data_IF_338402109304
#
_entry.id   IF_338402109304
#
_cell.length_a   1.000
_cell.length_b   1.000
_cell.length_c   1.000
_cell.angle_alpha   90.00
_cell.angle_beta   90.00
_cell.angle_gamma   90.00
#
_symmetry.space_group_name_H-M   'P 1'
#
loop_
_entity.id
_entity.type
_entity.pdbx_description
1 polymer ?
#
# COMPACT_ATOMS: atom_id res chain seq x y z
N UNK A 1 2.37 14.61 -10.90
CA UNK A 1 1.71 13.63 -9.95
C UNK A 1 3.33 13.16 -8.79
N UNK A 2 3.00 12.81 -7.47
CA UNK A 2 4.18 12.73 -6.91
C UNK A 2 3.91 10.91 -6.92
N UNK A 3 5.73 10.28 -6.64
CA UNK A 3 5.29 8.71 -6.80
C UNK A 3 4.71 8.14 -8.27
N UNK A 4 5.29 8.48 -9.16
CA UNK A 4 4.62 7.87 -10.26
C UNK A 4 5.27 6.61 -10.31
N UNK A 5 6.62 6.09 -9.90
CA UNK A 5 6.94 4.37 -9.88
C UNK A 5 5.58 3.43 -9.17
N UNK A 6 4.82 4.01 -8.02
CA UNK A 6 3.86 2.94 -7.65
C UNK A 6 2.77 3.36 -8.43
N UNK A 7 2.04 4.86 -8.25
CA UNK A 7 0.86 4.54 -9.28
C UNK A 7 1.11 4.34 -10.32
N UNK A 8 1.42 4.18 -11.76
CA UNK A 8 2.02 3.45 -12.53
C UNK A 8 1.12 1.91 -12.59
N UNK A 9 0.84 1.14 -11.52
CA UNK A 9 0.58 -0.14 -10.79
C UNK A 9 -0.88 0.08 -10.62
N UNK A 10 -2.18 0.01 -11.34
CA UNK A 10 -3.23 0.05 -10.85
C UNK A 10 -3.77 -1.42 -10.19
N UNK A 11 -2.88 -2.09 -10.66
CA UNK A 11 -3.70 -3.75 -10.11
C UNK A 11 -2.43 -4.63 -10.47
N UNK A 12 -1.61 -5.09 -9.49
CA UNK A 12 -0.62 -6.55 -9.20
C UNK A 12 -0.96 -7.57 -9.06
N UNK A 13 -1.15 -8.50 -9.58
CA UNK A 13 -1.05 -9.81 -9.86
C UNK A 13 -0.05 -10.56 -9.75
N UNK A 14 0.35 -11.64 -9.13
CA UNK A 14 1.26 -12.46 -8.82
C UNK A 14 0.79 -14.04 -9.20
N UNK A 15 1.42 -14.76 -9.91
CA UNK A 15 1.08 -16.05 -9.44
C UNK A 15 2.58 -16.95 -9.47
N UNK A 16 2.67 -18.10 -8.68
CA UNK A 16 3.42 -18.64 -8.59
C UNK A 16 3.38 -20.75 -8.73
N UNK A 17 3.76 -20.84 -9.70
CA UNK A 17 3.16 -22.39 -10.54
C UNK A 17 1.55 -22.51 -11.08
N UNK A 18 1.53 -21.44 -11.27
CA UNK A 18 0.06 -20.97 -11.91
C UNK A 18 -1.07 -20.58 -10.83
N UNK A 19 -1.07 -20.98 -9.71
CA UNK A 19 -1.84 -20.26 -8.71
C UNK A 19 -1.30 -18.70 -8.22
N UNK A 20 -2.37 -17.86 -7.78
CA UNK A 20 -2.53 -16.38 -7.84
C UNK A 20 -2.18 -16.39 -6.12
N UNK A 21 -0.70 -16.31 -5.39
CA UNK A 21 -0.74 -15.77 -4.43
C UNK A 21 -0.60 -14.14 -3.88
N UNK A 22 -1.03 -13.25 -5.02
CA UNK A 22 -1.20 -11.80 -4.59
C UNK A 22 -2.35 -11.60 -5.44
N UNK A 23 -3.08 -10.62 -5.29
CA UNK A 23 -4.02 -9.94 -6.47
C UNK A 23 -4.73 -8.57 -6.16
N UNK A 24 -4.20 -6.97 -5.69
CA UNK A 24 -4.90 -6.30 -5.56
C UNK A 24 -4.86 -5.42 -6.48
N UNK A 25 -6.31 -4.85 -6.72
CA UNK A 25 -6.70 -4.12 -8.16
C UNK A 25 -6.86 -2.23 -7.81
N UNK A 26 -6.30 -2.39 -6.27
CA UNK A 26 -5.95 -1.09 -5.53
C UNK A 26 -4.42 -0.57 -5.08
N UNK A 27 -3.69 -1.13 -5.99
CA UNK A 27 -2.34 -1.39 -5.63
C UNK A 27 -1.14 0.11 -5.55
N UNK A 28 -1.74 0.65 -6.27
CA UNK A 28 -0.90 2.38 -6.31
C UNK A 28 -1.84 2.97 -4.79
N UNK A 29 -2.99 2.69 -4.59
CA UNK A 29 -3.51 3.56 -3.89
C UNK A 29 -2.99 3.30 -2.40
N UNK A 30 -2.92 1.88 -1.77
CA UNK A 30 -2.61 1.38 -0.57
C UNK A 30 -0.86 1.86 -0.28
N UNK A 31 -0.22 1.98 -1.28
CA UNK A 31 1.38 1.31 -1.59
C UNK A 31 1.57 3.33 -1.37
N UNK A 32 1.13 4.05 -2.60
CA UNK A 32 1.10 5.73 -2.50
C UNK A 32 0.86 6.19 -0.07
N UNK A 33 -0.21 5.80 -0.21
CA UNK A 33 -0.41 5.84 1.01
C UNK A 33 0.59 5.20 2.93
N UNK A 34 1.12 4.04 2.03
CA UNK A 34 2.55 3.81 2.83
C UNK A 34 3.59 4.37 2.91
N UNK A 35 3.74 5.17 1.45
CA UNK A 35 4.72 6.10 1.60
C UNK A 35 4.90 7.06 2.30
N UNK A 36 4.08 7.92 2.55
CA UNK A 36 3.87 8.86 2.93
C UNK A 36 3.99 8.74 4.70
N UNK A 37 4.02 7.79 5.34
CA UNK A 37 4.47 7.39 6.85
C UNK A 37 5.96 6.99 6.90
N UNK A 38 6.99 6.83 5.63
CA UNK A 38 8.51 6.96 5.62
C UNK A 38 9.10 8.44 5.97
N UNK A 39 10.08 8.25 6.67
CA UNK A 39 11.26 9.51 7.02
C UNK A 39 10.92 10.37 6.10
N UNK A 40 11.14 11.75 5.33
CA UNK A 40 11.60 12.59 5.10
C UNK A 40 12.86 12.41 4.21
N UNK A 41 13.81 12.08 4.89
CA UNK A 41 14.88 11.70 4.66
C UNK A 41 15.27 9.96 3.90
N UNK A 42 14.73 9.33 4.26
CA UNK A 42 14.03 8.22 3.11
C UNK A 42 12.88 8.08 2.05
N UNK A 43 12.21 9.64 1.93
CA UNK A 43 11.60 9.91 0.75
C UNK A 43 12.27 10.48 0.13
N UNK A 44 13.52 11.63 1.00
CA UNK A 44 13.90 12.40 -0.71
C UNK A 44 15.20 11.73 -1.15
N UNK A 45 15.41 10.10 -0.44
CA UNK A 45 16.59 9.61 -1.18
C UNK A 45 15.38 8.15 -2.08
N UNK A 46 14.25 8.46 -2.48
CA UNK A 46 13.63 7.81 -3.39
C UNK A 46 12.96 8.26 -4.69
N UNK A 47 14.10 8.88 -4.66
CA UNK A 47 13.82 9.81 -6.79
C UNK A 47 13.99 8.45 -7.80
N UNK A 48 14.05 7.68 -7.27
CA UNK A 48 14.34 6.38 -8.65
C UNK A 48 12.84 5.93 -8.81
N UNK A 49 11.78 6.28 -7.32
CA UNK A 49 10.18 5.59 -7.37
C UNK A 49 9.63 7.18 -7.95
N UNK A 50 10.13 8.05 -7.86
CA UNK A 50 9.68 9.27 -8.38
C UNK A 50 9.17 9.79 -7.42
N UNK A 51 9.78 9.95 -5.56
CA UNK A 51 9.20 10.70 -4.63
C UNK A 51 10.38 12.04 -4.59
N UNK A 52 10.11 12.96 -5.03
CA UNK A 52 10.81 14.13 -5.09
C UNK A 52 10.07 15.54 -5.36
N UNK A 53 10.82 16.49 -4.73
CA UNK A 53 10.14 18.11 -4.85
C UNK A 53 9.53 18.35 -6.17
N UNK A 54 9.11 18.90 -5.74
CA UNK A 54 7.73 19.67 -7.61
C UNK A 54 8.81 20.33 -8.93
N UNK A 55 10.14 20.45 -8.30
CA UNK A 55 10.62 21.20 -9.45
C UNK A 55 12.07 20.33 -10.31
N UNK A 56 12.32 19.35 -8.96
CA UNK A 56 13.33 18.43 -9.89
C UNK A 56 11.95 17.41 -10.73
N UNK A 57 10.76 16.76 -10.22
CA UNK A 57 9.47 16.77 -11.20
C UNK A 57 9.58 17.27 -12.51
N UNK A 58 9.33 18.69 -12.24
CA UNK A 58 9.30 19.51 -14.00
C UNK A 58 10.47 19.43 -14.38
N UNK A 59 11.52 19.28 -14.11
CA UNK A 59 12.49 19.00 -14.55
C UNK A 59 12.69 17.38 -15.39
N UNK A 60 12.37 16.54 -14.58
CA UNK A 60 12.23 15.34 -15.21
C UNK A 60 11.63 14.93 -16.43
N UNK A 61 9.79 15.61 -16.25
CA UNK A 61 9.07 15.39 -17.46
C UNK A 61 9.11 17.16 -18.31
N UNK A 62 10.46 17.17 -18.27
CA UNK A 62 10.45 18.52 -19.00
C UNK A 62 9.49 19.37 -19.11
N UNK A 63 8.70 19.96 -18.17
CA UNK A 63 7.80 20.76 -17.91
C UNK A 63 8.64 22.15 -18.08
N UNK A 64 7.96 23.05 -19.21
CA UNK A 64 8.54 24.25 -19.18
C UNK A 64 7.87 25.11 -18.18
N UNK A 65 7.24 24.83 -17.12
CA UNK A 65 7.35 25.70 -15.49
C UNK A 65 8.52 25.31 -14.66
N UNK A 66 9.29 24.57 -15.02
CA UNK A 66 10.57 24.19 -14.44
C UNK A 66 11.19 25.60 -13.84
N UNK A 67 11.11 25.92 -12.48
CA UNK A 67 12.60 26.78 -12.13
C UNK A 67 13.80 26.81 -12.44
N UNK A 68 14.57 27.07 -13.25
CA UNK A 68 15.54 27.18 -13.59
C UNK A 68 16.37 28.46 -13.09
N UNK A 69 15.80 29.74 -12.77
CA UNK A 69 16.60 30.65 -12.68
C UNK A 69 17.98 30.75 -11.82
N UNK A 70 18.80 31.16 -12.04
CA UNK A 70 20.19 31.00 -11.28
C UNK A 70 20.50 30.06 -10.78
N UNK A 71 19.93 29.08 -11.22
CA UNK A 71 20.94 27.67 -11.21
C UNK A 71 22.11 27.52 -12.05
N UNK A 72 22.76 26.65 -11.50
CA UNK A 72 23.85 26.14 -12.09
C UNK A 72 24.37 24.31 -12.20
N UNK A 73 24.39 23.93 -12.92
CA UNK A 73 25.04 22.39 -13.34
C UNK A 73 25.69 21.65 -11.72
N UNK A 74 25.67 22.29 -10.88
CA UNK A 74 25.74 21.53 -9.43
C UNK A 74 24.46 21.28 -8.08
N UNK A 75 23.73 22.24 -8.90
CA UNK A 75 22.64 22.60 -8.16
C UNK A 75 21.43 21.22 -8.66
N UNK A 76 20.92 20.63 -6.88
CA UNK A 76 20.45 19.37 -6.71
C UNK A 76 19.21 19.09 -7.64
N UNK A 77 18.03 20.10 -7.98
CA UNK A 77 17.02 19.52 -9.20
C UNK A 77 18.06 19.19 -10.41
N UNK A 78 18.89 19.91 -10.81
CA UNK A 78 18.97 19.77 -12.36
C UNK A 78 20.06 18.31 -11.94
N UNK A 79 21.24 18.00 -11.10
CA UNK A 79 21.93 16.80 -10.93
C UNK A 79 20.78 15.68 -10.85
N UNK A 80 20.08 15.79 -9.71
CA UNK A 80 18.85 14.43 -10.32
C UNK A 80 18.21 14.24 -11.33
N UNK A 81 17.87 15.14 -11.67
CA UNK A 81 16.87 15.39 -12.92
C UNK A 81 17.95 14.65 -14.65
N UNK A 82 19.32 14.89 -14.35
CA UNK A 82 20.25 14.32 -15.36
C UNK A 82 20.59 12.83 -14.72
N UNK A 83 20.82 12.45 -13.95
CA UNK A 83 21.09 11.02 -13.08
C UNK A 83 20.19 10.40 -12.99
N UNK A 84 18.44 10.33 -12.99
CA UNK A 84 17.27 9.70 -12.80
C UNK A 84 16.52 9.45 -13.68
N UNK A 85 16.93 9.09 -15.09
CA UNK A 85 16.49 8.88 -15.90
C UNK A 85 15.40 7.84 -16.17
N UNK A 86 15.75 7.10 -15.41
CA UNK A 86 14.90 5.26 -15.40
C UNK A 86 13.69 5.58 -14.06
N UNK A 87 12.77 5.00 -14.05
CA UNK A 87 12.02 4.76 -13.40
C UNK A 87 12.07 3.38 -12.81
N UNK A 88 12.00 3.24 -11.14
CA UNK A 88 11.93 2.06 -10.45
C UNK A 88 10.89 1.82 -9.70
N UNK A 89 10.16 0.28 -9.98
CA UNK A 89 8.73 0.10 -9.36
C UNK A 89 8.99 -1.41 -8.17
N UNK A 90 8.99 -1.06 -7.19
CA UNK A 90 9.30 -2.22 -6.40
C UNK A 90 7.96 -3.41 -6.15
N UNK A 91 7.90 -4.34 -6.58
CA UNK A 91 7.17 -5.40 -6.85
C UNK A 91 6.82 -6.23 -5.59
N UNK A 92 5.83 -5.70 -4.98
CA UNK A 92 5.07 -5.93 -3.57
C UNK A 92 6.14 -6.84 -2.65
N UNK A 93 5.67 -6.44 -1.09
CA UNK A 93 6.20 -6.83 -0.10
C UNK A 93 6.89 -9.12 -0.26
N UNK A 94 5.81 -9.51 -0.88
CA UNK A 94 6.12 -10.81 -1.25
C UNK A 94 7.68 -11.67 -1.33
N UNK A 95 7.90 -10.48 -1.82
CA UNK A 95 9.30 -11.22 -2.56
C UNK A 95 10.63 -10.62 -1.51
N UNK A 96 10.29 -9.39 -0.46
CA UNK A 96 11.32 -8.62 0.17
C UNK A 96 11.30 -9.03 1.45
N UNK A 97 10.50 -9.56 2.54
CA UNK A 97 10.74 -9.51 3.85
C UNK A 97 10.53 -10.48 4.38
N UNK A 98 10.59 -11.75 3.95
CA UNK A 98 10.66 -13.29 4.36
C UNK A 98 11.28 -14.03 3.93
N UNK A 99 11.67 -14.11 3.05
CA UNK A 99 13.31 -15.01 2.16
C UNK A 99 13.24 -14.74 0.87
N UNK A 100 14.16 -15.07 0.22
CA UNK A 100 14.90 -15.71 -0.79
C UNK A 100 14.07 -16.12 -1.57
N UNK A 101 12.88 -15.67 -2.31
CA UNK A 101 12.43 -16.14 -3.29
C UNK A 101 13.03 -16.64 -4.86
N UNK A 102 13.37 -18.24 -5.27
CA UNK A 102 14.34 -18.41 -5.95
C UNK A 102 13.30 -19.37 -7.00
N UNK A 103 12.54 -18.83 -7.96
CA UNK A 103 12.03 -19.50 -8.95
C UNK A 103 13.03 -21.03 -9.48
N UNK A 104 13.63 -20.99 -9.77
CA UNK A 104 15.16 -22.18 -10.12
C UNK A 104 14.59 -23.36 -9.02
N UNK A 105 14.91 -23.33 -8.31
CA UNK A 105 15.25 -23.84 -6.30
C UNK A 105 13.51 -24.63 -6.07
N UNK A 106 12.38 -23.28 -6.11
CA UNK A 106 11.34 -24.16 -6.04
C UNK A 106 10.64 -24.78 -7.36
N UNK A 107 11.18 -25.34 -8.43
CA UNK A 107 10.46 -25.19 -9.68
C UNK A 107 9.06 -24.73 -9.98
N UNK A 108 9.04 -23.58 -9.73
CA UNK A 108 7.78 -22.93 -9.66
C UNK A 108 8.06 -21.49 -10.71
N UNK A 109 7.29 -21.55 -11.59
CA UNK A 109 7.44 -20.11 -12.47
C UNK A 109 6.83 -18.85 -11.23
N UNK A 110 7.09 -17.63 -11.75
CA UNK A 110 6.25 -16.62 -11.47
C UNK A 110 6.28 -15.69 -12.46
N UNK A 111 5.13 -15.42 -12.31
CA UNK A 111 4.14 -14.77 -13.28
C UNK A 111 3.63 -13.53 -12.92
N UNK A 112 4.06 -12.65 -13.18
CA UNK A 112 3.59 -10.96 -13.16
C UNK A 112 2.58 -10.30 -13.58
N UNK A 113 1.69 -9.87 -13.23
CA UNK A 113 0.60 -9.23 -13.89
C UNK A 113 0.80 -8.01 -13.17
N UNK A 114 0.99 -6.59 -14.15
CA UNK A 114 0.48 -5.16 -13.95
C UNK A 114 -0.65 -4.82 -14.94
N UNK A 115 -1.42 -4.35 -14.28
CA UNK A 115 -2.69 -3.99 -15.14
C UNK A 115 -2.23 -1.78 -14.91
N UNK A 116 -2.00 -0.95 -16.37
CA UNK A 116 -1.36 0.44 -16.24
C UNK A 116 -3.10 0.90 -15.65
N UNK A 117 -3.43 2.13 -15.20
CA UNK A 117 -3.59 2.93 -15.15
C UNK A 117 -4.25 3.75 -16.39
N UNK A 118 -5.51 4.38 -16.78
CA UNK A 118 -5.97 5.38 -17.36
C UNK A 118 -4.77 6.95 -17.09
N UNK A 119 -4.20 6.81 -17.98
CA UNK A 119 -3.60 8.40 -18.07
C UNK A 119 -3.56 9.48 -17.24
N UNK A 120 -5.20 9.96 -17.14
CA UNK A 120 -5.63 11.02 -16.96
C UNK A 120 -5.42 10.65 -14.84
N UNK A 121 -5.31 9.45 -14.61
CA UNK A 121 -5.20 8.81 -13.08
C UNK A 121 -3.80 9.61 -12.44
N UNK A 122 -2.78 9.39 -13.70
CA UNK A 122 -1.15 9.70 -13.63
C UNK A 122 -0.56 10.99 -13.51
N UNK A 123 -1.16 11.51 -14.55
CA UNK A 123 -0.72 12.85 -15.55
C UNK A 123 -2.35 13.89 -15.26
N UNK A 124 -1.24 14.96 -14.55
CA UNK A 124 -2.24 16.15 -15.29
C UNK A 124 -1.98 17.00 -16.62
N UNK A 125 -3.41 17.08 -17.38
CA UNK A 125 -2.74 17.84 -18.79
C UNK A 125 -2.19 19.39 -18.29
N UNK A 126 -1.72 19.63 -19.38
CA UNK A 126 -1.49 21.29 -19.72
C UNK A 126 -3.04 22.36 -19.99
N UNK A 127 -3.00 23.01 -19.77
CA UNK A 127 -3.93 24.19 -20.01
C UNK A 127 -4.60 23.67 -21.14
N UNK A 128 -5.78 23.21 -21.88
CA UNK A 128 -6.20 22.86 -23.48
C UNK A 128 -5.76 21.95 -24.05
N UNK A 129 -4.82 20.64 -23.28
CA UNK A 129 -4.09 20.04 -24.05
C UNK A 129 -4.85 18.62 -23.09
N UNK A 130 -5.27 17.40 -24.06
CA UNK A 130 -5.90 16.17 -23.74
C UNK A 130 -4.34 15.22 -23.16
N UNK A 131 -4.62 14.40 -22.26
CA UNK A 131 -3.99 13.22 -22.36
C UNK A 131 -4.50 12.25 -22.75
N UNK A 132 -3.96 11.69 -24.20
CA UNK A 132 -4.10 10.72 -24.79
C UNK A 132 -3.49 9.60 -24.40
N UNK A 133 -2.92 9.21 -23.63
CA UNK A 133 -2.11 7.82 -23.20
C UNK A 133 -0.80 8.27 -22.52
N UNK A 134 -0.18 6.85 -22.21
CA UNK A 134 1.41 7.04 -22.40
C UNK A 134 1.52 5.55 -22.60
N UNK A 135 2.62 4.98 -23.15
CA UNK A 135 3.73 4.15 -23.27
C UNK A 135 5.07 3.92 -22.13
N UNK A 136 5.17 2.31 -21.85
CA UNK A 136 6.13 1.80 -21.02
C UNK A 136 7.07 1.36 -21.83
N UNK A 137 8.40 1.91 -22.00
CA UNK A 137 9.28 1.05 -23.30
C UNK A 137 10.41 0.73 -22.09
N UNK A 138 11.65 -0.35 -22.45
CA UNK A 138 12.90 -0.50 -21.75
C UNK A 138 12.45 -0.89 -20.35
N UNK A 139 11.47 -2.26 -20.59
CA UNK A 139 11.24 -2.71 -19.11
C UNK A 139 12.23 -3.80 -18.48
N UNK A 140 12.89 -3.66 -17.32
CA UNK A 140 13.59 -4.68 -17.13
C UNK A 140 12.66 -5.04 -15.40
N UNK A 141 13.63 -6.36 -15.70
CA UNK A 141 13.49 -6.93 -13.95
C UNK A 141 14.52 -6.80 -13.27
N UNK A 142 14.88 -6.11 -12.53
CA UNK A 142 15.84 -6.14 -11.24
C UNK A 142 15.59 -7.57 -10.43
N UNK A 143 16.73 -8.11 -9.59
CA UNK A 143 16.37 -8.98 -8.79
C UNK A 143 17.83 -8.87 -7.98
N UNK A 144 17.79 -9.26 -6.79
CA UNK A 144 19.22 -9.71 -6.02
C UNK A 144 19.49 -11.61 -6.08
N UNK A 145 20.82 -11.54 -5.82
CA UNK A 145 21.42 -12.68 -6.32
C UNK A 145 22.31 -13.32 -4.78
N UNK A 146 22.66 -14.51 -4.75
CA UNK A 146 23.43 -14.76 -3.07
C UNK A 146 24.42 -15.30 -3.81
N UNK A 147 25.65 -14.46 -3.58
CA UNK A 147 26.69 -15.19 -4.02
C UNK A 147 27.66 -16.31 -2.96
N UNK A 148 27.41 -16.20 -2.02
CA UNK A 148 27.95 -17.10 -0.64
C UNK A 148 27.39 -18.42 -1.06
N UNK A 149 27.98 -19.61 -1.23
CA UNK A 149 27.63 -20.79 -1.44
C UNK A 149 26.74 -21.49 -0.47
N UNK A 150 27.63 -21.18 1.18
CA UNK A 150 26.68 -21.98 2.05
C UNK A 150 25.41 -21.33 2.09
N UNK A 151 25.29 -19.72 1.96
CA UNK A 151 23.51 -19.35 2.24
C UNK A 151 22.76 -20.54 1.04
N UNK A 152 22.98 -20.06 0.01
CA UNK A 152 22.32 -20.29 -1.40
C UNK A 152 22.19 -22.06 -1.02
N UNK A 153 23.33 -22.67 -0.64
CA UNK A 153 23.22 -24.61 -0.07
C UNK A 153 21.87 -24.78 0.84
N UNK A 154 21.55 -23.50 1.77
CA UNK A 154 20.93 -23.30 3.02
C UNK A 154 19.25 -23.20 2.85
N UNK A 155 19.37 -22.05 1.40
CA UNK A 155 17.75 -21.60 1.22
C UNK A 155 17.40 -23.15 0.30
N UNK A 156 18.20 -23.70 -0.87
CA UNK A 156 17.81 -24.83 -1.13
C UNK A 156 17.61 -25.79 -0.69
N UNK A 157 18.60 -26.47 0.19
CA UNK A 157 18.16 -27.57 1.63
C UNK A 157 16.33 -26.90 2.25
N UNK A 158 16.24 -25.66 2.42
CA UNK A 158 14.69 -25.40 2.96
C UNK A 158 14.21 -25.35 1.61
N UNK A 159 14.01 -25.45 0.66
CA UNK A 159 12.90 -26.16 -0.11
C UNK A 159 12.27 -27.43 -0.60
N UNK A 160 13.60 -27.98 -0.39
CA UNK A 160 13.81 -29.34 -0.25
C UNK A 160 13.20 -30.35 0.97
N UNK A 161 13.27 -29.75 1.86
CA UNK A 161 12.78 -30.24 3.22
C UNK A 161 11.21 -30.06 3.95
N UNK A 162 11.06 -28.48 3.03
CA UNK A 162 9.54 -27.99 3.18
C UNK A 162 9.74 -26.59 4.40
N UNK A 163 9.35 -25.75 3.37
CA UNK A 163 9.42 -24.21 3.79
C UNK A 163 7.84 -23.36 3.79
N UNK A 164 7.11 -22.87 5.05
CA UNK A 164 6.68 -21.91 4.56
C UNK A 164 7.20 -20.49 4.85
N UNK A 165 6.69 -19.84 3.66
CA UNK A 165 6.81 -18.06 3.58
C UNK A 165 6.01 -17.24 3.74
N UNK A 166 5.82 -16.55 4.65
CA UNK A 166 4.90 -15.45 5.41
C UNK A 166 4.72 -14.55 4.44
N UNK A 167 3.96 -14.02 4.37
CA UNK A 167 3.89 -12.23 3.27
C UNK A 167 2.88 -11.56 3.74
N UNK A 168 2.95 -10.42 3.88
CA UNK A 168 1.57 -9.39 3.82
C UNK A 168 1.14 -9.33 2.63
N UNK A 169 -0.35 -10.04 2.67
CA UNK A 169 -1.59 -9.69 1.87
C UNK A 169 -2.25 -8.70 1.98
N UNK A 170 -2.27 -7.96 0.89
CA UNK A 170 -3.57 -6.51 0.76
C UNK A 170 -4.30 -6.92 -0.11
N UNK A 171 -5.56 -6.60 -0.02
CA UNK A 171 -6.72 -6.68 -0.88
C UNK A 171 -7.27 -5.33 -0.78
N UNK A 172 -8.01 -4.49 -2.04
CA UNK A 172 -9.02 -3.99 -1.84
C UNK A 172 -10.10 -4.73 -1.91
N UNK A 173 -10.97 -4.56 -1.06
CA UNK A 173 -12.19 -5.33 -0.86
C UNK A 173 -13.09 -4.35 -2.30
N UNK A 174 -13.60 -3.21 -1.26
CA UNK A 174 -14.38 -2.31 -2.54
C UNK A 174 -14.33 -1.01 -2.41
N UNK A 175 -14.55 -0.39 -3.31
CA UNK A 175 -14.79 1.38 -3.43
C UNK A 175 -16.08 1.29 -3.73
N UNK A 176 -16.03 2.51 -2.56
CA UNK A 176 -17.43 2.90 -2.58
C UNK A 176 -17.79 4.82 -2.31
N UNK A 177 -18.84 4.80 -2.86
CA UNK A 177 -18.90 6.60 -2.07
C UNK A 177 -19.42 6.65 -0.88
N UNK A 178 -19.32 7.58 -0.19
CA UNK A 178 -20.06 8.26 0.85
C UNK A 178 -20.97 9.46 0.64
N UNK A 179 -21.72 9.28 0.31
CA UNK A 179 -22.72 10.68 -0.48
C UNK A 179 -22.40 11.97 0.72
N UNK A 180 -22.52 13.07 0.13
CA UNK A 180 -22.74 14.25 1.08
C UNK A 180 -24.08 14.17 1.46
N UNK A 181 -24.26 14.77 2.77
CA UNK A 181 -24.94 15.00 3.39
C UNK A 181 -25.62 14.05 4.61
N UNK A 182 -24.90 12.43 4.23
CA UNK A 182 -24.83 11.29 4.92
C UNK A 182 -24.22 11.48 6.12
N UNK A 183 -24.44 10.97 7.17
CA UNK A 183 -24.33 11.22 8.65
C UNK A 183 -24.06 9.49 9.34
N UNK A 184 -23.84 8.52 8.42
CA UNK A 184 -23.18 7.39 8.52
C UNK A 184 -23.27 6.31 7.40
N UNK A 185 -21.97 5.84 7.85
CA UNK A 185 -21.35 4.58 7.07
C UNK A 185 -21.24 3.31 7.04
N UNK A 186 -22.27 2.49 7.03
CA UNK A 186 -22.13 1.25 7.65
C UNK A 186 -21.19 0.38 6.36
N UNK A 187 -20.80 -0.79 6.70
CA UNK A 187 -20.39 -1.92 6.09
C UNK A 187 -20.18 -2.90 6.87
N UNK A 188 -19.87 -4.49 5.77
CA UNK A 188 -19.90 -5.60 6.57
C UNK A 188 -18.31 -5.72 5.57
N UNK A 189 -17.09 -6.06 6.36
CA UNK A 189 -15.82 -6.69 5.60
C UNK A 189 -16.45 -8.54 6.03
N UNK A 190 -16.46 -9.24 4.46
CA UNK A 190 -16.77 -10.97 4.67
C UNK A 190 -15.72 -11.14 3.66
N UNK A 191 -14.65 -11.24 4.12
CA UNK A 191 -13.52 -11.88 3.56
C UNK A 191 -12.94 -13.05 4.14
N UNK A 192 -12.56 -14.07 3.54
CA UNK A 192 -12.20 -15.11 4.07
C UNK A 192 -10.82 -14.91 4.49
N UNK A 193 -10.25 -14.92 5.47
CA UNK A 193 -8.92 -14.95 6.14
C UNK A 193 -8.70 -15.85 7.29
N UNK A 194 -7.63 -16.71 7.32
CA UNK A 194 -7.26 -17.08 8.71
C UNK A 194 -6.63 -15.91 9.53
N UNK A 195 -5.86 -15.13 8.89
CA UNK A 195 -5.31 -13.99 9.79
C UNK A 195 -5.52 -12.67 8.89
N UNK A 196 -6.39 -12.51 9.58
CA UNK A 196 -6.66 -10.62 9.35
C UNK A 196 -5.98 -9.82 10.20
N UNK A 197 -5.21 -9.03 9.73
CA UNK A 197 -4.52 -8.12 10.62
C UNK A 197 -5.41 -6.65 10.57
N UNK A 198 -5.74 -5.94 9.80
CA UNK A 198 -6.50 -4.88 9.75
C UNK A 198 -7.54 -4.65 8.58
N UNK A 199 -8.45 -3.79 8.46
CA UNK A 199 -9.48 -3.13 8.07
C UNK A 199 -8.75 -1.71 7.77
N UNK A 200 -8.74 -1.36 6.53
CA UNK A 200 -7.80 0.26 6.24
C UNK A 200 -8.91 1.12 5.54
N UNK A 201 -9.20 1.81 5.48
CA UNK A 201 -10.24 3.13 4.73
C UNK A 201 -9.48 4.04 4.64
N UNK A 202 -9.54 4.09 3.37
CA UNK A 202 -8.79 5.54 2.39
C UNK A 202 -9.87 6.20 1.52
N UNK A 203 -10.09 7.60 1.90
CA UNK A 203 -10.84 8.62 2.15
C UNK A 203 -10.31 9.86 1.04
N UNK A 204 -10.75 9.18 0.14
CA UNK A 204 -10.49 11.04 -0.96
C UNK A 204 -11.61 11.45 -1.94
N UNK A 205 -11.35 12.51 -2.38
CA UNK A 205 -12.24 13.65 -3.40
C UNK A 205 -12.43 12.58 -3.94
N UNK A 206 -13.45 12.56 -5.20
CA UNK A 206 -13.66 11.81 -7.02
C UNK A 206 -12.97 12.75 -7.83
N UNK A 207 -12.24 14.08 -7.65
CA UNK A 207 -11.35 14.28 -8.31
C UNK A 207 -9.98 14.52 -7.70
N UNK A 208 -9.39 13.60 -8.42
CA UNK A 208 -7.60 13.39 -7.73
C UNK A 208 -7.19 14.71 -8.21
N UNK A 209 -6.78 15.74 -7.79
CA UNK A 209 -5.58 16.91 -7.90
C UNK A 209 -4.55 16.57 -7.74
N UNK A 210 -4.18 15.65 -6.32
CA UNK A 210 -2.75 14.99 -5.93
C UNK A 210 -3.27 13.57 -5.57
N UNK A 211 -2.14 12.71 -5.75
CA UNK A 211 -2.07 11.81 -5.11
C UNK A 211 -1.68 11.02 -3.91
N UNK A 212 -1.43 11.93 -3.33
CA UNK A 212 -0.89 12.25 -1.79
C UNK A 212 -1.78 12.84 -0.70
N UNK A 213 -3.02 13.31 -1.49
CA UNK A 213 -3.99 14.36 -0.59
C UNK A 213 -5.31 12.94 -0.62
N UNK A 214 -5.92 12.71 0.91
CA UNK A 214 -6.49 12.33 1.43
C UNK A 214 -7.72 13.05 2.66
N UNK A 215 -8.73 12.69 2.35
CA UNK A 215 -9.67 13.39 2.97
C UNK A 215 -10.23 13.13 4.48
N UNK A 216 -10.17 14.03 5.45
CA UNK A 216 -10.77 13.16 6.94
C UNK A 216 -12.55 13.81 7.36
N UNK A 217 -13.11 12.73 7.02
CA UNK A 217 -14.94 12.55 6.65
C UNK A 217 -15.81 13.22 7.64
N UNK A 218 -14.73 14.20 9.25
CA UNK A 218 -15.30 14.47 10.40
C UNK A 218 -15.68 13.36 11.07
N UNK A 219 -15.17 12.14 11.17
CA UNK A 219 -15.98 10.73 11.83
C UNK A 219 -15.47 10.93 13.20
N UNK A 220 -16.84 11.33 14.08
CA UNK A 220 -16.64 11.00 15.64
C UNK A 220 -16.33 10.13 16.49
N UNK A 221 -16.76 8.13 15.06
CA UNK A 221 -17.09 7.68 16.08
C UNK A 221 -17.03 6.23 15.25
N UNK A 222 -16.24 5.64 15.34
CA UNK A 222 -17.07 4.60 14.56
C UNK A 222 -16.77 2.68 15.63
N UNK A 223 -17.83 1.81 15.43
CA UNK A 223 -18.75 0.91 16.09
C UNK A 223 -17.80 -0.31 15.26
N UNK A 224 -17.03 -1.13 15.96
CA UNK A 224 -16.76 -2.52 15.34
C UNK A 224 -17.24 -3.67 15.89
N UNK A 225 -18.14 -4.68 15.41
CA UNK A 225 -18.59 -5.70 15.64
C UNK A 225 -17.99 -6.92 15.27
N UNK A 226 -17.64 -7.29 16.41
CA UNK A 226 -16.74 -8.80 16.38
C UNK A 226 -17.14 -9.56 16.69
N UNK A 227 -17.42 -11.17 15.95
CA UNK A 227 -18.63 -11.75 16.25
C UNK A 227 -19.42 -12.10 17.59
N UNK A 228 -20.46 -10.52 17.25
CA UNK A 228 -21.57 -10.64 18.07
C UNK A 228 -21.14 -9.41 19.34
N UNK A 229 -19.84 -9.56 19.64
CA UNK A 229 -19.65 -8.43 20.18
C UNK A 229 -18.84 -7.11 19.97
N UNK A 230 -18.57 -6.39 20.98
CA UNK A 230 -18.25 -4.61 20.66
C UNK A 230 -16.71 -5.11 20.38
N UNK A 231 -15.46 -4.34 19.92
CA UNK A 231 -14.35 -4.53 19.72
C UNK A 231 -14.25 -4.32 21.01
N UNK A 232 -13.24 -5.63 21.54
CA UNK A 232 -12.65 -5.65 23.21
C UNK A 232 -11.77 -4.69 23.36
N UNK A 233 -11.21 -4.36 22.12
CA UNK A 233 -9.77 -3.18 22.39
C UNK A 233 -10.83 -1.37 22.87
N UNK A 234 -11.91 -1.41 21.74
CA UNK A 234 -12.80 -0.34 21.58
C UNK A 234 -14.01 -0.85 22.29
N UNK A 235 -14.38 -1.10 23.67
CA UNK A 235 -15.38 -1.39 23.93
C UNK A 235 -16.69 -0.31 23.83
N UNK A 236 -16.04 1.03 23.67
CA UNK A 236 -17.01 2.18 23.45
C UNK A 236 -16.84 2.54 22.19
N UNK A 237 -16.25 1.72 20.85
CA UNK A 237 -15.59 2.12 19.81
C UNK A 237 -14.98 3.26 19.64
N UNK A 238 -14.24 2.95 18.45
CA UNK A 238 -12.72 4.22 18.30
C UNK A 238 -13.81 5.55 18.36
N UNK A 239 -12.49 6.60 18.23
CA UNK A 239 -12.75 7.96 18.69
C UNK A 239 -11.52 8.88 17.80
N UNK A 240 -12.19 9.60 17.69
CA UNK A 240 -11.23 10.97 16.87
C UNK A 240 -9.70 10.82 17.95
N UNK A 241 -9.89 10.83 18.94
CA UNK A 241 -8.54 10.74 19.36
C UNK A 241 -7.28 9.25 19.46
N UNK A 242 -8.50 8.24 18.94
CA UNK A 242 -7.72 6.94 18.67
C UNK A 242 -7.13 6.66 17.32
N UNK A 243 -7.74 7.16 16.06
CA UNK A 243 -7.54 7.33 14.69
C UNK A 243 -5.85 7.28 14.54
N UNK A 244 -4.95 8.40 14.90
CA UNK A 244 -3.77 8.78 14.49
C UNK A 244 -3.05 7.34 14.94
N UNK A 245 -3.05 7.52 15.81
CA UNK A 245 -2.09 6.27 16.89
C UNK A 245 -2.31 4.97 16.44
N UNK A 246 -3.87 4.99 15.94
CA UNK A 246 -3.91 3.36 15.07
C UNK A 246 -3.09 2.87 13.60
N UNK A 247 -3.25 4.55 12.68
CA UNK A 247 -2.63 4.64 11.75
C UNK A 247 -1.50 4.94 11.70
N UNK A 248 -0.48 5.19 12.82
CA UNK A 248 0.90 5.14 13.44
C UNK A 248 1.28 3.71 13.28
N UNK A 249 0.98 3.30 14.59
CA UNK A 249 1.00 1.60 14.89
C UNK A 249 0.86 0.73 13.59
N UNK A 250 0.05 0.88 12.51
CA UNK A 250 0.23 0.00 11.61
C UNK A 250 1.30 0.58 10.50
N UNK A 251 1.23 1.77 10.02
CA UNK A 251 1.77 2.52 8.90
C UNK A 251 3.51 2.91 9.12
N UNK A 252 3.21 3.80 10.44
CA UNK A 252 4.48 4.03 11.25
C UNK A 252 5.65 3.28 11.02
N UNK A 253 7.14 3.92 11.29
CA UNK A 253 8.35 3.34 11.61
C UNK A 253 8.39 2.89 12.71
N UNK A 254 8.62 1.41 13.31
CA UNK A 254 8.96 1.18 14.57
C UNK A 254 9.97 1.78 15.19
N UNK A 255 9.81 2.35 16.37
CA UNK A 255 11.27 2.53 16.75
C UNK A 255 11.22 4.25 17.24
N UNK A 256 10.15 5.18 17.62
CA UNK A 256 9.84 6.23 17.93
C UNK A 256 10.62 7.08 17.35
N UNK A 257 11.11 7.16 16.18
CA UNK A 257 11.21 8.32 15.20
C UNK A 257 10.30 9.17 14.82
N UNK A 258 9.94 10.19 15.16
CA UNK A 258 9.05 10.94 14.95
C UNK A 258 9.35 10.96 13.64
N UNK A 259 8.22 10.68 12.86
CA UNK A 259 7.75 11.38 11.27
C UNK A 259 7.62 12.63 11.43
N UNK A 260 8.29 13.42 11.54
CA UNK A 260 7.35 14.85 11.40
C UNK A 260 6.87 15.57 10.08
N UNK A 261 6.52 14.59 9.23
CA UNK A 261 6.18 14.98 8.14
C UNK A 261 4.83 14.17 8.34
N UNK A 262 4.50 13.51 8.80
CA UNK A 262 2.76 13.32 9.43
C UNK A 262 2.54 12.72 10.80
N UNK A 263 2.62 14.60 11.22
CA UNK A 263 1.91 14.91 12.87
C UNK A 263 0.47 14.66 12.59
N UNK A 264 -0.59 14.51 13.89
CA UNK A 264 -1.69 15.04 14.27
C UNK A 264 -2.53 15.88 13.35
N UNK A 265 -1.54 17.21 13.15
CA UNK A 265 -2.39 18.07 12.32
C UNK A 265 -2.31 17.66 10.92
N UNK A 266 -1.12 16.93 9.95
CA UNK A 266 -1.34 16.66 8.82
C UNK A 266 -2.38 15.68 8.51
N UNK A 267 -2.06 14.74 9.34
CA UNK A 267 -2.88 13.28 9.47
C UNK A 267 -4.12 13.62 9.44
N UNK A 268 -5.12 15.11 10.18
CA UNK A 268 -6.49 14.96 10.17
C UNK A 268 -6.77 16.03 8.81
N UNK A 269 -5.62 16.52 8.59
CA UNK A 269 -5.79 17.79 7.30
C UNK A 269 -5.79 17.01 6.06
N UNK A 270 -5.41 16.50 5.36
CA UNK A 270 -5.02 16.11 3.96
C UNK A 270 -4.41 14.39 3.84
N UNK A 271 -3.90 13.91 5.16
CA UNK A 271 -3.38 12.83 4.98
C UNK A 271 -3.85 11.62 5.54
N UNK A 272 -5.63 11.55 5.69
CA UNK A 272 -6.38 10.87 6.87
C UNK A 272 -6.35 9.15 6.49
N UNK A 273 -6.33 8.66 7.14
CA UNK A 273 -7.04 6.66 6.82
C UNK A 273 -7.42 6.43 7.68
N UNK A 274 -8.46 5.54 8.57
CA UNK A 274 -9.17 4.75 9.23
C UNK A 274 -8.52 3.44 9.16
N UNK A 275 -8.16 3.33 10.41
CA UNK A 275 -7.14 2.44 10.63
C UNK A 275 -8.01 1.16 11.61
N UNK A 276 -8.69 0.08 11.72
CA UNK A 276 -9.07 -0.94 12.64
C UNK A 276 -8.09 -1.72 12.60
N UNK A 277 -7.36 -2.41 13.64
CA UNK A 277 -6.51 -2.90 13.95
C UNK A 277 -6.96 -3.89 14.43
N UNK A 278 -6.89 -5.80 13.97
CA UNK A 278 -7.62 -6.92 13.99
C UNK A 278 -6.31 -7.52 14.89
N UNK A 279 -5.41 -7.46 15.03
CA UNK A 279 -4.44 -8.09 15.43
C UNK A 279 -4.50 -8.51 17.51
N UNK A 280 -4.01 -9.41 17.66
CA UNK A 280 -4.45 -10.39 19.37
C UNK A 280 -2.79 -9.60 19.38
N UNK A 281 -1.91 -8.77 19.45
CA UNK A 281 -0.77 -8.29 19.84
C UNK A 281 -0.23 -7.40 18.80
N UNK A 282 0.15 -5.86 19.59
CA UNK A 282 0.47 -5.19 18.81
C UNK A 282 2.23 -5.46 18.36
N UNK A 283 2.96 -6.15 17.79
CA UNK A 283 3.90 -6.61 16.84
C UNK A 283 3.79 -6.70 15.48
N UNK A 284 4.44 -6.00 14.70
CA UNK A 284 4.32 -5.51 13.40
C UNK A 284 4.90 -6.89 12.67
N UNK A 285 5.88 -7.88 13.46
CA UNK A 285 7.04 -8.65 13.07
C UNK A 285 6.15 -9.97 13.45
N UNK A 286 4.54 -10.16 14.17
CA UNK A 286 4.08 -11.74 14.08
C UNK A 286 3.05 -11.37 13.55
N UNK A 287 3.78 -12.73 12.50
CA UNK A 287 2.66 -13.46 11.84
C UNK A 287 1.39 -14.26 12.26
N UNK A 288 0.58 -14.03 11.84
CA UNK A 288 -0.62 -15.29 12.12
C UNK A 288 -1.89 -14.50 13.19
N UNK A 289 -1.01 -13.14 13.98
CA UNK A 289 -1.81 -12.51 14.62
C UNK A 289 -3.24 -11.97 15.02
N UNK A 290 -3.04 -12.07 13.40
CA UNK A 290 -4.93 -11.53 13.18
C UNK A 290 -6.61 -12.39 13.37
N UNK A 291 -7.10 -11.46 13.38
CA UNK A 291 -8.69 -12.07 13.09
C UNK A 291 -8.81 -13.06 12.21
N UNK A 292 -8.98 -14.57 12.94
CA UNK A 292 -9.61 -15.48 11.86
C UNK A 292 -10.97 -15.40 11.07
N UNK A 293 -11.56 -15.02 10.09
CA UNK A 293 -12.45 -15.09 9.38
C UNK A 293 -13.27 -16.14 8.53
N UNK A 294 -13.57 -17.61 8.98
CA UNK A 294 -13.69 -18.22 7.95
C UNK A 294 -14.73 -19.19 8.21
N UNK A 295 -15.97 -19.65 6.90
CA UNK A 295 -16.70 -20.54 6.90
C UNK A 295 -18.19 -19.61 6.95
N UNK A 296 -19.02 -19.96 7.92
CA UNK A 296 -20.00 -19.32 8.17
C UNK A 296 -20.49 -18.30 8.87
N UNK A 297 -19.16 -17.17 8.75
CA UNK A 297 -18.68 -15.90 10.07
C UNK A 297 -19.66 -14.57 8.85
N UNK A 298 -20.37 -14.03 9.98
CA UNK A 298 -21.50 -13.20 9.22
C UNK A 298 -20.96 -12.00 8.92
N UNK A 299 -19.21 -11.78 9.03
CA UNK A 299 -18.26 -10.88 8.72
C UNK A 299 -18.13 -10.07 9.59
N UNK A 300 -17.26 -9.00 9.45
CA UNK A 300 -17.16 -7.51 10.81
C UNK A 300 -18.07 -6.62 10.02
N UNK A 301 -19.20 -5.82 11.13
CA UNK A 301 -19.95 -5.02 10.68
C UNK A 301 -18.97 -3.64 11.15
N UNK A 302 -19.49 -2.57 10.15
CA UNK A 302 -18.55 -1.54 11.04
C UNK A 302 -19.55 -0.43 10.65
N UNK A 303 -19.99 0.78 11.55
CA UNK A 303 -20.89 1.64 11.72
C UNK A 303 -19.73 2.89 11.94
N UNK A 304 -19.92 3.57 11.03
CA UNK A 304 -19.15 4.94 11.02
C UNK A 304 -20.24 6.12 11.31
N UNK A 305 -20.19 6.80 12.38
CA UNK A 305 -20.65 8.10 12.03
C UNK A 305 -20.09 9.31 12.34
N UNK A 306 -20.43 10.39 11.56
CA UNK A 306 -19.72 11.52 11.70
C UNK A 306 -20.95 12.51 11.63
N UNK A 307 -20.80 14.16 11.65
CA UNK A 307 -21.75 15.20 12.15
C UNK A 307 -22.14 15.68 10.37
N UNK A 308 -21.39 15.65 9.58
CA UNK A 308 -22.30 15.78 8.25
C UNK A 308 -20.93 16.06 7.07
N UNK A 309 -21.06 15.45 5.79
CA UNK A 309 -19.77 15.84 5.17
C UNK A 309 -20.36 16.33 3.66
N UNK A 310 -19.60 17.38 3.36
CA UNK A 310 -20.17 18.73 2.80
C UNK A 310 -19.48 18.19 1.26
N UNK A 311 -19.42 17.14 0.85
CA UNK A 311 -19.10 16.73 -0.47
C UNK A 311 -19.13 14.94 -0.64
N UNK A 312 -19.25 14.91 -1.95
CA UNK A 312 -19.09 13.16 -1.99
C UNK A 312 -17.60 12.64 -2.40
N UNK A 313 -17.30 11.64 -0.91
CA UNK A 313 -15.60 11.56 -0.45
C UNK A 313 -15.98 9.49 -1.41
N UNK A 314 -14.81 9.22 -2.09
CA UNK A 314 -14.28 8.07 -2.24
C UNK A 314 -14.07 7.51 -0.97
N UNK A 315 -14.50 6.13 -0.91
CA UNK A 315 -13.72 4.97 0.54
C UNK A 315 -13.42 3.75 -0.13
N UNK A 316 -12.09 3.39 -0.22
CA UNK A 316 -11.43 2.16 -0.58
C UNK A 316 -11.17 1.68 0.88
N UNK A 317 -11.74 0.38 0.92
CA UNK A 317 -11.48 -0.18 1.48
C UNK A 317 -10.69 -1.67 1.49
N UNK A 318 -9.57 -1.52 2.45
CA UNK A 318 -8.47 -2.51 2.03
C UNK A 318 -8.46 -3.48 3.13
N UNK A 319 -8.09 -4.81 2.94
CA UNK A 319 -8.23 -5.77 4.54
C UNK A 319 -6.85 -6.14 3.64
N UNK A 320 -5.82 -5.83 5.04
CA UNK A 320 -4.43 -6.80 5.40
C UNK A 320 -4.61 -7.70 5.99
N UNK A 321 -4.03 -8.37 5.48
CA UNK A 321 -3.52 -10.23 6.27
C UNK A 321 -2.46 -10.82 6.13
N UNK A 322 -2.36 -11.56 7.01
CA UNK A 322 -1.28 -12.65 6.41
C UNK A 322 -1.24 -14.04 5.82
N UNK A 323 -0.43 -13.62 4.10
CA UNK A 323 -0.47 -15.02 3.56
C UNK A 323 0.82 -15.86 3.84
N UNK A 324 0.40 -17.01 3.71
CA UNK A 324 1.75 -18.27 3.80
C UNK A 324 1.83 -18.93 1.98
N UNK A 325 2.99 -19.05 1.59
CA UNK A 325 3.31 -20.26 0.73
C UNK A 325 3.98 -21.16 1.37
N UNK A 326 3.15 -22.16 1.19
CA UNK A 326 3.76 -23.57 1.78
C UNK A 326 4.43 -24.14 0.62
N UNK A 327 5.86 -24.66 0.58
CA UNK A 327 6.55 -25.29 -0.37
C UNK A 327 6.95 -26.48 0.16
N UNK A 328 7.36 -27.52 -0.27
CA UNK A 328 7.46 -28.68 -0.31
C UNK A 328 8.10 -29.51 -1.03
N UNK A 329 9.18 -30.45 -0.88
CA UNK A 329 10.06 -31.08 -2.36
C UNK A 329 10.31 -30.30 -3.36
N UNK A 330 10.38 -29.14 -3.08
CA UNK A 330 10.54 -27.71 -3.92
C UNK A 330 9.40 -27.31 -4.74
N UNK A 331 8.06 -27.53 -5.38
CA UNK A 331 7.06 -26.98 -6.25
C UNK A 331 6.44 -26.48 -4.87
N UNK A 332 5.65 -25.00 -5.10
CA UNK A 332 4.62 -24.81 -4.56
C UNK A 332 3.79 -26.03 -3.59
N UNK A 333 3.24 -26.22 -2.51
CA UNK A 333 2.10 -26.92 -2.63
C UNK A 333 0.79 -26.17 -1.80
N UNK A 334 0.59 -25.32 -2.02
CA UNK A 334 -0.57 -24.46 -1.33
C UNK A 334 -0.46 -23.31 -0.73
N UNK A 335 -1.38 -22.05 -0.74
CA UNK A 335 -1.46 -21.15 -0.25
C UNK A 335 -2.64 -20.89 0.60
N UNK A 336 -1.92 -20.29 2.42
CA UNK A 336 -3.08 -19.89 2.67
C UNK A 336 -3.32 -18.62 3.17
N UNK A 337 -4.56 -17.59 3.36
CA UNK A 337 -4.81 -16.48 3.70
C UNK A 337 -5.57 -16.51 5.14
#
# INVERSE_FOLDING_TARGET
>A
MNNLGKLVCERLMIRVGGEIVYDNNGESLIEVYKDLWKMSTKRANMIEYWIMNENTRKLLSKDDTADQTGKTDGDYDLVMAKVYKEQKMKLGKILNDHGPYAPYNMKSGFEYTITLPKADKIMVAQANEKVEGYTLKNIHLEYETIENEELAKRVNEGYETGRSLSYEHTTLLKTTVWLKNATRFNETIDVPRVSMMAVVLLFRKRTITDSEEYVFPSIEKVKVTIEGKSNAVYSQGLTTEDFYDEAKRLFGIANNTCNDDINVRKFYKDKFALVIDLRAVDDNHIVGSGKKLLGDNPGIPLEIETDTITEDILCNIFVLSDGLINISEKPLQGISY
#
